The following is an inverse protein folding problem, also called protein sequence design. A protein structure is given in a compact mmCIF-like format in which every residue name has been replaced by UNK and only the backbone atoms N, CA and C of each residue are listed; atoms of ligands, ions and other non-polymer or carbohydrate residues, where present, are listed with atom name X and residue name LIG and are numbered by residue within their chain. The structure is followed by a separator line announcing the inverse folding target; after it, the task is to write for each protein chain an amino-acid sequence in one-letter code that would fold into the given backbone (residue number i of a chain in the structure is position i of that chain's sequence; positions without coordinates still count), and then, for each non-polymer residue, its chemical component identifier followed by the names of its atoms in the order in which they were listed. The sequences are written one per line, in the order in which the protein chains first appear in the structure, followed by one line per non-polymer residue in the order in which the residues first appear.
data_IF_276032932339
#
_entry.id   IF_276032932339
#
_cell.length_a   1.000
_cell.length_b   1.000
_cell.length_c   1.000
_cell.angle_alpha   90.00
_cell.angle_beta   90.00
_cell.angle_gamma   90.00
#
_symmetry.space_group_name_H-M   'P 1'
#
loop_
_entity.id
_entity.type
_entity.pdbx_description
1 polymer ?
#
# COMPACT_ATOMS: atom_id res chain seq x y z
N UNK A 1 20.18 78.94 -35.30
CA UNK A 1 21.56 79.68 -35.09
C UNK A 1 22.32 78.83 -33.65
N UNK A 2 22.94 78.12 -33.68
CA UNK A 2 24.35 78.18 -32.55
C UNK A 2 23.93 77.51 -31.57
N UNK A 3 23.77 76.14 -31.17
CA UNK A 3 25.29 75.85 -31.25
C UNK A 3 26.09 75.47 -29.50
N UNK A 4 26.96 74.22 -29.57
CA UNK A 4 27.82 73.68 -28.39
C UNK A 4 27.55 72.99 -27.21
N UNK A 5 27.97 71.85 -27.58
CA UNK A 5 28.21 71.40 -26.15
C UNK A 5 29.32 72.30 -25.30
N UNK A 6 29.57 71.84 -23.77
CA UNK A 6 30.03 70.78 -23.32
C UNK A 6 29.52 70.07 -22.06
N UNK A 7 30.00 68.62 -21.87
CA UNK A 7 30.22 68.09 -20.46
C UNK A 7 31.09 68.70 -19.42
N UNK A 8 31.26 68.54 -18.30
CA UNK A 8 31.77 66.77 -17.51
C UNK A 8 30.93 66.66 -16.31
N UNK A 9 31.14 65.25 -15.75
CA UNK A 9 30.99 64.55 -14.93
C UNK A 9 30.69 65.27 -13.57
N UNK A 10 29.90 64.72 -12.62
CA UNK A 10 29.20 64.10 -11.27
C UNK A 10 29.08 62.98 -10.87
N UNK A 11 29.47 62.03 -10.46
CA UNK A 11 28.69 61.13 -9.48
C UNK A 11 27.72 61.83 -8.90
N UNK A 12 26.55 60.76 -8.79
CA UNK A 12 25.60 61.15 -7.80
C UNK A 12 24.63 59.86 -6.92
N UNK A 13 25.22 59.07 -6.17
CA UNK A 13 24.61 57.69 -5.75
C UNK A 13 22.76 58.06 -5.58
N UNK A 14 22.11 57.33 -6.23
CA UNK A 14 20.68 57.51 -6.06
C UNK A 14 20.18 56.09 -5.06
N UNK A 15 19.92 56.48 -4.03
CA UNK A 15 19.36 55.50 -3.05
C UNK A 15 17.95 54.62 -3.04
N UNK A 16 18.14 53.40 -3.68
CA UNK A 16 16.93 52.82 -4.24
C UNK A 16 16.24 51.38 -2.62
N UNK A 17 15.17 52.56 -2.40
CA UNK A 17 14.29 51.52 -1.39
C UNK A 17 14.15 50.45 -1.62
N UNK A 18 13.88 49.11 -0.52
CA UNK A 18 14.15 48.23 -0.41
C UNK A 18 12.14 47.57 -0.77
N UNK A 19 11.89 47.04 -1.11
CA UNK A 19 10.01 46.41 -1.69
C UNK A 19 10.04 45.30 -0.68
N UNK A 20 8.95 45.32 -0.37
CA UNK A 20 8.26 44.28 0.67
C UNK A 20 8.78 43.00 0.20
N UNK A 21 9.12 41.71 0.27
CA UNK A 21 8.98 40.36 0.39
C UNK A 21 8.03 39.92 0.53
N UNK A 22 7.16 38.94 0.16
CA UNK A 22 6.02 38.01 0.22
C UNK A 22 5.81 37.24 1.31
N UNK A 23 5.07 37.15 2.23
CA UNK A 23 5.04 36.49 3.12
C UNK A 23 5.48 34.73 2.83
N UNK A 24 6.30 34.13 3.02
CA UNK A 24 6.82 32.91 2.84
C UNK A 24 5.77 31.87 3.60
N UNK A 25 4.84 31.41 2.68
CA UNK A 25 3.99 30.61 3.37
C UNK A 25 4.27 29.47 3.93
N UNK A 26 4.01 28.81 5.61
CA UNK A 26 4.37 27.90 6.55
C UNK A 26 4.50 26.69 5.34
N UNK A 27 5.61 25.90 5.33
CA UNK A 27 5.71 24.48 5.02
C UNK A 27 4.80 23.63 5.17
N UNK A 28 4.29 22.85 4.70
CA UNK A 28 3.74 21.68 4.47
C UNK A 28 4.47 20.46 5.17
N UNK A 29 4.23 19.90 6.48
CA UNK A 29 4.92 18.90 7.52
C UNK A 29 5.34 18.23 5.77
N UNK A 30 6.17 17.37 5.18
CA UNK A 30 6.40 16.86 4.15
C UNK A 30 6.43 15.07 5.20
N UNK A 31 5.16 14.50 5.01
CA UNK A 31 5.15 13.14 5.52
C UNK A 31 6.52 12.27 4.93
N UNK A 32 6.57 11.51 5.86
CA UNK A 32 8.20 10.86 5.87
C UNK A 32 7.77 9.88 4.72
N UNK A 33 8.20 9.38 3.23
CA UNK A 33 8.01 9.27 2.20
C UNK A 33 8.38 7.60 3.07
N UNK A 34 7.16 6.45 2.56
CA UNK A 34 7.17 4.74 3.17
C UNK A 34 8.28 4.37 2.71
N UNK A 35 9.59 3.66 3.67
CA UNK A 35 10.32 3.15 3.34
C UNK A 35 10.42 1.92 2.19
N UNK A 36 11.46 2.01 1.26
CA UNK A 36 11.41 0.79 0.48
C UNK A 36 13.07 0.29 0.72
N UNK A 37 12.99 -1.03 0.39
CA UNK A 37 13.86 -1.99 0.38
C UNK A 37 14.96 -1.92 -0.65
N UNK A 38 16.36 -1.24 -0.57
CA UNK A 38 17.46 -1.22 -1.37
C UNK A 38 17.05 -2.24 -2.31
N UNK A 39 17.30 -2.64 -3.62
CA UNK A 39 17.29 -3.51 -5.30
C UNK A 39 18.15 -4.82 -4.40
N UNK A 40 17.22 -5.92 -5.14
CA UNK A 40 17.67 -7.45 -4.18
C UNK A 40 18.79 -7.59 -5.78
N UNK A 41 19.54 -9.00 -5.32
CA UNK A 41 20.49 -9.02 -5.79
C UNK A 41 20.19 -9.36 -7.04
N UNK A 42 21.78 -8.77 -7.88
CA UNK A 42 21.00 -8.31 -9.93
C UNK A 42 20.08 -7.65 -9.62
N UNK A 43 20.20 -6.49 -8.99
CA UNK A 43 19.11 -5.75 -9.31
C UNK A 43 17.49 -6.19 -9.36
N UNK A 44 16.87 -7.15 -8.80
CA UNK A 44 15.56 -8.05 -8.96
C UNK A 44 15.22 -6.86 -7.81
N UNK A 45 13.90 -6.87 -8.38
CA UNK A 45 12.80 -6.09 -7.09
C UNK A 45 12.98 -7.34 -5.53
N UNK A 46 13.17 -6.52 -4.65
CA UNK A 46 13.56 -6.40 -3.52
C UNK A 46 12.09 -6.97 -2.70
N UNK A 47 12.33 -8.45 -2.12
CA UNK A 47 10.81 -8.59 -1.15
C UNK A 47 11.04 -8.91 0.73
N UNK A 48 10.00 -7.98 0.91
CA UNK A 48 9.85 -8.34 2.71
C UNK A 48 8.90 -9.28 2.90
N UNK A 49 8.99 -10.46 3.46
CA UNK A 49 8.03 -11.46 4.14
C UNK A 49 8.19 -11.27 5.31
N UNK A 50 8.76 -10.64 6.44
CA UNK A 50 8.81 -10.71 7.87
C UNK A 50 9.59 -9.50 8.16
N UNK A 51 9.37 -8.50 9.26
CA UNK A 51 10.24 -7.84 9.97
C UNK A 51 11.43 -9.29 10.72
N UNK A 52 12.38 -8.89 10.62
CA UNK A 52 14.00 -9.75 11.53
C UNK A 52 13.28 -9.95 12.39
N UNK A 53 13.47 -10.87 13.40
CA UNK A 53 13.22 -10.80 14.86
C UNK A 53 14.00 -10.42 15.68
N UNK A 54 14.57 -9.01 16.51
CA UNK A 54 15.72 -8.63 16.74
C UNK A 54 15.41 -9.40 17.86
N UNK A 55 16.21 -8.95 18.63
CA UNK A 55 16.75 -9.88 20.18
C UNK A 55 15.28 -9.95 21.09
N UNK A 56 15.66 -10.76 22.29
CA UNK A 56 14.28 -11.23 22.94
C UNK A 56 13.95 -9.90 23.66
N UNK A 57 14.14 -8.72 23.80
CA UNK A 57 13.37 -7.78 23.77
C UNK A 57 12.96 -6.67 22.65
N UNK A 58 12.46 -7.38 21.55
CA UNK A 58 12.25 -6.60 20.32
C UNK A 58 10.45 -6.06 21.15
N UNK A 59 9.72 -4.99 20.03
CA UNK A 59 8.68 -4.95 19.91
C UNK A 59 8.20 -5.80 19.77
N UNK A 60 6.66 -6.60 20.50
CA UNK A 60 5.88 -7.28 19.74
C UNK A 60 4.87 -6.48 19.07
N UNK A 61 5.54 -6.74 17.46
CA UNK A 61 4.74 -5.28 16.10
C UNK A 61 3.72 -7.03 15.09
N UNK A 62 2.57 -6.64 14.56
CA UNK A 62 2.36 -7.48 14.23
C UNK A 62 1.62 -6.39 12.99
N UNK A 63 1.33 -6.83 11.42
CA UNK A 63 0.85 -5.67 10.35
C UNK A 63 -0.52 -6.94 10.16
N UNK A 64 -1.44 -6.78 10.28
CA UNK A 64 -2.50 -7.21 9.35
C UNK A 64 -2.50 -6.41 8.49
N UNK A 65 -2.60 -7.56 7.31
CA UNK A 65 -2.81 -6.71 5.57
C UNK A 65 -3.98 -7.60 5.12
N UNK A 66 -4.53 -6.82 3.91
CA UNK A 66 -5.74 -7.29 3.40
C UNK A 66 -5.44 -6.94 2.07
N UNK A 67 -5.76 -8.03 1.16
CA UNK A 67 -6.10 -7.82 0.01
C UNK A 67 -6.99 -7.47 -0.75
N UNK A 68 -7.20 -6.73 -1.71
CA UNK A 68 -8.55 -6.07 -2.01
C UNK A 68 -9.17 -6.53 -3.44
N UNK A 69 -9.08 -7.36 -3.84
CA UNK A 69 -9.32 -8.10 -4.96
C UNK A 69 -10.34 -8.16 -6.01
N UNK A 70 -10.15 -7.51 -7.11
CA UNK A 70 -10.88 -8.29 -8.36
C UNK A 70 -10.44 -8.45 -9.62
N UNK A 71 -11.06 -9.69 -10.44
CA UNK A 71 -10.56 -10.38 -11.13
C UNK A 71 -11.10 -9.62 -12.44
N UNK A 72 -10.41 -9.85 -13.68
CA UNK A 72 -11.39 -9.35 -15.18
C UNK A 72 -12.58 -9.96 -15.03
N UNK A 73 -13.18 -10.83 -14.65
CA UNK A 73 -14.71 -11.75 -15.16
C UNK A 73 -15.34 -10.82 -14.06
N UNK A 74 -14.82 -10.09 -12.77
CA UNK A 74 -15.83 -9.48 -11.61
C UNK A 74 -16.69 -8.40 -12.16
N UNK A 75 -16.22 -7.56 -12.94
CA UNK A 75 -17.20 -6.49 -13.36
C UNK A 75 -18.54 -7.13 -13.87
N UNK A 76 -18.94 -7.41 -14.12
CA UNK A 76 -20.55 -8.12 -14.84
C UNK A 76 -21.19 -8.43 -13.95
N UNK A 77 -19.95 -9.29 -13.23
CA UNK A 77 -20.62 -9.84 -11.58
C UNK A 77 -21.17 -8.86 -10.28
N UNK A 78 -19.95 -7.72 -10.48
CA UNK A 78 -20.49 -6.31 -9.65
C UNK A 78 -21.91 -5.58 -10.38
N UNK A 79 -21.70 -5.39 -11.50
CA UNK A 79 -23.07 -4.75 -11.92
C UNK A 79 -24.43 -5.52 -12.13
N UNK A 80 -24.05 -6.91 -11.59
CA UNK A 80 -25.66 -7.37 -11.12
C UNK A 80 -26.11 -7.15 -9.65
N UNK A 81 -24.79 -6.58 -9.07
CA UNK A 81 -25.04 -6.26 -7.63
C UNK A 81 -24.28 -7.15 -6.35
N UNK A 82 -23.29 -7.80 -7.23
CA UNK A 82 -22.04 -8.93 -6.26
C UNK A 82 -21.69 -7.83 -5.65
N UNK A 83 -21.15 -7.96 -4.37
CA UNK A 83 -20.12 -7.12 -3.73
C UNK A 83 -18.28 -7.50 -3.47
N UNK A 84 -17.71 -7.16 -3.81
CA UNK A 84 -15.60 -7.69 -3.87
C UNK A 84 -15.60 -6.52 -2.75
N UNK A 85 -16.12 -5.44 -2.20
CA UNK A 85 -16.05 -4.42 -0.96
C UNK A 85 -16.28 -5.09 0.07
N UNK A 86 -15.68 -4.93 1.26
CA UNK A 86 -16.24 -5.25 2.71
C UNK A 86 -15.92 -3.96 3.58
N UNK A 87 -16.72 -2.78 3.21
CA UNK A 87 -17.28 -2.04 4.35
C UNK A 87 -17.76 -1.86 5.63
N UNK A 88 -17.85 -3.45 5.80
CA UNK A 88 -17.91 -3.60 7.42
C UNK A 88 -16.62 -4.44 8.26
N UNK A 89 -15.10 -4.96 7.75
CA UNK A 89 -14.40 -5.17 7.61
C UNK A 89 -13.47 -3.83 7.95
N UNK A 90 -13.69 -2.81 6.67
CA UNK A 90 -13.14 -1.52 7.86
C UNK A 90 -13.39 -0.75 8.27
N UNK A 91 -14.94 -0.39 8.53
CA UNK A 91 -15.46 0.07 9.92
C UNK A 91 -14.64 -0.81 11.21
N UNK A 92 -14.80 -2.21 11.08
CA UNK A 92 -14.60 -2.98 12.10
C UNK A 92 -12.68 -2.10 12.67
N UNK A 93 -12.12 -2.13 11.84
CA UNK A 93 -10.74 -2.08 11.62
C UNK A 93 -10.91 -0.57 12.55
N UNK A 94 -11.64 0.21 11.98
CA UNK A 94 -11.46 2.09 12.55
C UNK A 94 -12.22 1.81 13.87
N UNK A 95 -12.55 0.86 14.37
CA UNK A 95 -13.80 1.15 15.42
C UNK A 95 -12.62 0.86 16.33
N UNK A 96 -11.80 -0.27 15.94
CA UNK A 96 -10.85 -1.19 16.72
C UNK A 96 -9.37 -0.31 16.85
N UNK A 97 -9.09 0.69 16.13
CA UNK A 97 -7.84 1.35 15.67
C UNK A 97 -7.27 0.92 15.27
N UNK A 98 -6.86 0.03 14.84
CA UNK A 98 -6.19 -1.35 14.07
C UNK A 98 -5.25 -0.82 12.70
N UNK A 99 -4.17 -0.36 13.05
CA UNK A 99 -3.35 0.41 11.70
C UNK A 99 -3.62 -1.03 10.47
N UNK A 100 -3.44 -0.56 9.62
CA UNK A 100 -3.34 -1.79 8.16
C UNK A 100 -3.05 -1.33 7.25
N UNK A 101 -2.28 -1.88 6.45
CA UNK A 101 -2.15 -2.09 4.74
C UNK A 101 -2.38 -2.65 3.89
N UNK A 102 -3.46 -2.45 3.50
CA UNK A 102 -4.32 -2.62 1.74
C UNK A 102 -3.77 -3.05 0.36
N UNK A 103 -3.60 -4.16 0.15
CA UNK A 103 -2.99 -4.38 -1.32
C UNK A 103 -4.21 -4.17 -2.09
N UNK A 104 -3.98 -3.55 -3.23
CA UNK A 104 -5.50 -3.50 -3.53
C UNK A 104 -5.02 -3.38 -4.97
N UNK A 105 -6.07 -4.03 -5.87
CA UNK A 105 -6.20 -4.00 -7.64
C UNK A 105 -6.28 -3.09 -7.84
N UNK A 106 -5.49 -2.32 -9.48
CA UNK A 106 -6.09 -1.36 -9.93
C UNK A 106 -7.72 -1.41 -10.12
N UNK A 107 -8.08 -2.05 -10.36
CA UNK A 107 -9.48 -2.56 -11.16
C UNK A 107 -10.80 -2.28 -9.54
N UNK A 108 -10.21 -2.70 -8.76
CA UNK A 108 -11.12 -2.70 -7.09
C UNK A 108 -10.93 -1.06 -6.95
N UNK A 109 -10.36 -0.58 -7.69
CA UNK A 109 -9.83 1.03 -7.31
C UNK A 109 -11.12 1.90 -8.01
N UNK A 110 -11.28 1.18 -9.84
CA UNK A 110 -11.87 1.59 -10.54
C UNK A 110 -13.43 1.00 -10.15
N UNK A 111 -14.02 0.01 -9.48
CA UNK A 111 -15.19 -0.51 -9.42
C UNK A 111 -15.65 0.39 -8.41
N UNK A 112 -14.70 0.35 -7.15
CA UNK A 112 -15.47 1.27 -5.77
C UNK A 112 -14.49 2.55 -5.19
N UNK A 113 -14.61 3.52 -6.28
CA UNK A 113 -13.51 4.75 -6.12
C UNK A 113 -13.87 5.61 -4.87
N UNK A 114 -14.99 5.20 -4.09
CA UNK A 114 -15.75 6.16 -3.13
C UNK A 114 -14.97 5.00 -2.21
N UNK A 115 -14.45 3.96 -1.87
CA UNK A 115 -14.04 3.41 -1.04
C UNK A 115 -12.73 3.32 -0.77
N UNK A 116 -12.02 3.38 -2.24
CA UNK A 116 -10.71 3.34 -2.70
C UNK A 116 -10.20 4.27 -1.94
N UNK A 117 -11.40 5.71 -2.26
CA UNK A 117 -10.85 6.95 -1.70
C UNK A 117 -10.66 7.16 -0.29
N UNK A 118 -11.68 6.42 0.73
CA UNK A 118 -11.69 6.36 2.08
C UNK A 118 -10.95 5.50 2.18
N UNK A 119 -10.27 4.60 2.14
CA UNK A 119 -8.89 3.76 2.59
C UNK A 119 -7.75 4.71 2.30
N UNK A 120 -7.72 5.06 0.90
CA UNK A 120 -6.32 5.94 1.19
C UNK A 120 -6.41 7.31 1.13
N UNK A 121 -7.12 7.92 2.23
CA UNK A 121 -7.08 8.91 3.10
C UNK A 121 -6.99 8.81 4.52
N UNK A 122 -7.59 8.14 4.89
CA UNK A 122 -7.50 7.68 6.15
C UNK A 122 -6.16 7.52 6.78
N UNK A 123 -5.97 8.06 7.15
CA UNK A 123 -4.55 7.98 8.34
C UNK A 123 -4.36 6.15 9.16
N UNK A 124 -4.98 5.71 9.03
CA UNK A 124 -5.25 4.37 10.18
C UNK A 124 -4.20 3.58 9.04
N UNK A 125 -5.36 3.35 7.24
CA UNK A 125 -4.43 2.81 6.68
C UNK A 125 -3.25 2.98 5.68
N UNK A 126 -2.98 2.33 4.73
CA UNK A 126 -1.76 2.56 3.87
C UNK A 126 -2.45 1.45 2.91
N UNK A 127 -2.47 2.07 1.59
CA UNK A 127 -2.37 1.91 0.56
C UNK A 127 -1.06 0.93 -0.57
N UNK A 128 -1.50 -0.34 -0.63
CA UNK A 128 -0.16 -0.78 -1.70
C UNK A 128 -1.06 -1.26 -2.64
N UNK A 129 0.00 -1.79 -3.65
CA UNK A 129 -0.34 -1.92 -5.09
C UNK A 129 -0.67 -3.53 -5.05
N UNK A 130 -1.79 -4.57 -5.80
CA UNK A 130 -1.86 -5.61 -6.08
C UNK A 130 -2.22 -6.41 -7.21
N UNK A 131 -1.33 -5.46 -8.44
CA UNK A 131 -1.72 -5.95 -9.86
C UNK A 131 -2.84 -4.88 -10.67
N UNK A 132 -2.94 -5.16 -11.79
CA UNK A 132 -4.38 -4.24 -12.00
C UNK A 132 -5.80 -5.31 -11.93
N UNK A 133 -5.67 -6.32 -12.41
CA UNK A 133 -6.92 -7.40 -12.82
C UNK A 133 -6.47 -8.49 -12.14
N UNK A 134 -5.53 -8.34 -11.12
CA UNK A 134 -5.58 -9.81 -10.08
C UNK A 134 -4.73 -11.42 -10.98
N UNK A 135 -4.37 -10.96 -11.99
CA UNK A 135 -3.66 -11.86 -12.93
C UNK A 135 -2.26 -12.37 -12.00
N UNK A 136 -2.15 -13.50 -12.48
CA UNK A 136 -0.96 -14.05 -12.09
C UNK A 136 0.96 -13.72 -12.60
N UNK A 137 1.66 -13.41 -12.49
CA UNK A 137 2.89 -12.87 -12.92
C UNK A 137 3.96 -14.43 -13.01
N UNK A 138 3.69 -15.58 -12.80
CA UNK A 138 3.84 -16.79 -13.01
C UNK A 138 2.85 -17.78 -13.69
N UNK A 139 3.38 -18.64 -14.58
CA UNK A 139 2.03 -19.53 -14.72
C UNK A 139 2.32 -20.62 -13.43
N UNK A 140 0.79 -21.18 -14.01
CA UNK A 140 0.07 -22.09 -13.03
C UNK A 140 -0.31 -21.86 -11.31
N UNK A 141 -0.49 -20.37 -10.99
CA UNK A 141 -0.45 -19.62 -10.07
C UNK A 141 -1.90 -19.86 -9.79
N UNK A 142 -2.75 -21.05 -8.83
CA UNK A 142 -4.06 -20.98 -8.74
C UNK A 142 -5.31 -20.83 -9.72
N UNK A 143 -4.76 -21.10 -10.89
CA UNK A 143 -5.68 -20.94 -11.81
C UNK A 143 -5.72 -19.70 -12.31
N UNK A 144 -5.34 -18.59 -11.79
CA UNK A 144 -5.34 -17.22 -12.31
C UNK A 144 -4.66 -16.67 -14.09
N UNK A 145 -5.22 -16.04 -15.03
CA UNK A 145 -4.66 -15.82 -16.27
C UNK A 145 -3.34 -15.21 -15.57
N UNK A 146 -2.43 -15.38 -16.80
CA UNK A 146 -1.16 -15.02 -16.41
C UNK A 146 -0.84 -13.85 -17.18
N UNK A 147 -0.05 -12.28 -16.90
CA UNK A 147 0.45 -11.22 -17.33
C UNK A 147 1.72 -11.94 -18.28
N UNK A 148 1.73 -11.52 -19.15
CA UNK A 148 2.82 -11.60 -20.37
C UNK A 148 3.83 -11.40 -19.76
N UNK A 149 5.31 -11.40 -19.35
CA UNK A 149 6.58 -10.62 -19.01
C UNK A 149 6.79 -9.25 -19.47
N UNK A 150 6.80 -8.97 -20.62
CA UNK A 150 6.74 -7.84 -21.28
C UNK A 150 5.39 -6.09 -20.64
N UNK A 151 4.62 -7.05 -20.54
CA UNK A 151 3.47 -6.32 -19.74
C UNK A 151 3.19 -5.96 -18.13
N UNK A 152 3.98 -6.70 -17.33
CA UNK A 152 3.91 -6.67 -16.40
C UNK A 152 4.31 -5.68 -15.15
N UNK A 153 5.48 -4.64 -16.18
CA UNK A 153 5.85 -3.08 -15.24
C UNK A 153 4.52 -2.71 -15.73
N UNK A 154 3.75 -2.72 -16.65
CA UNK A 154 2.56 -1.93 -17.31
C UNK A 154 1.55 -1.82 -16.10
N UNK A 155 0.82 -2.92 -16.15
CA UNK A 155 0.15 -3.51 -15.20
C UNK A 155 0.37 -2.87 -13.41
N UNK A 156 1.36 -2.94 -13.14
CA UNK A 156 1.55 -2.46 -11.93
C UNK A 156 1.76 -1.02 -11.69
N UNK A 157 2.30 -0.62 -12.62
CA UNK A 157 2.34 1.31 -13.13
C UNK A 157 0.68 1.73 -13.57
N UNK A 158 -0.56 0.76 -13.87
CA UNK A 158 -1.66 0.83 -14.45
C UNK A 158 -2.63 1.03 -13.18
N UNK A 159 -2.20 0.08 -12.33
CA UNK A 159 -3.27 -0.23 -10.67
C UNK A 159 -2.49 1.47 -10.08
N UNK A 160 -1.53 1.91 -10.12
CA UNK A 160 -0.86 2.90 -9.25
C UNK A 160 -1.83 4.26 -10.09
N UNK A 161 -2.19 4.28 -11.43
CA UNK A 161 -2.56 5.38 -12.28
C UNK A 161 -4.09 4.88 -11.71
N UNK A 162 -4.57 4.12 -11.52
CA UNK A 162 -5.92 4.02 -10.70
C UNK A 162 -6.41 4.25 -9.49
N UNK A 163 -5.48 4.49 -8.49
CA UNK A 163 -5.54 4.65 -7.47
C UNK A 163 -5.54 6.13 -7.10
N UNK A 164 -4.57 6.86 -8.21
CA UNK A 164 -4.26 8.18 -8.24
C UNK A 164 -5.90 8.88 -8.53
N UNK A 165 -6.37 8.12 -9.73
CA UNK A 165 -7.62 8.62 -10.04
C UNK A 165 -8.79 8.88 -8.90
N UNK A 166 -8.70 7.13 -8.57
CA UNK A 166 -9.97 7.13 -7.54
C UNK A 166 -9.17 8.19 -6.27
N UNK A 167 -8.30 9.04 -5.78
CA UNK A 167 -7.93 10.01 -5.10
C UNK A 167 -7.34 9.56 -3.86
N UNK A 168 -6.84 8.11 -4.41
CA UNK A 168 -5.85 7.83 -2.97
C UNK A 168 -4.62 8.62 -2.66
N UNK A 169 -3.96 8.97 -1.71
CA UNK A 169 -3.05 10.19 -1.34
C UNK A 169 -1.97 9.19 -0.27
N UNK A 170 -2.43 7.90 0.31
CA UNK A 170 -1.29 7.22 1.14
C UNK A 170 -0.63 6.12 0.65
N UNK A 171 -0.61 6.18 -1.05
CA UNK A 171 -0.35 5.09 -1.65
C UNK A 171 1.35 4.60 -1.60
N UNK A 172 1.79 3.84 -1.02
CA UNK A 172 2.82 3.00 -0.86
C UNK A 172 3.54 2.55 -2.10
N UNK A 173 4.77 2.63 -1.92
CA UNK A 173 5.49 1.96 -3.78
C UNK A 173 5.78 0.52 -3.18
N UNK A 174 5.04 -0.38 -2.65
CA UNK A 174 4.70 -1.57 -2.11
C UNK A 174 3.49 -2.96 -2.81
N UNK A 175 4.18 -3.73 -3.70
CA UNK A 175 3.53 -4.42 -4.55
C UNK A 175 3.26 -5.84 -4.14
N UNK A 176 2.35 -6.49 -3.79
CA UNK A 176 1.86 -7.83 -4.05
C UNK A 176 1.94 -8.80 -5.21
N UNK A 177 2.30 -9.89 -5.02
CA UNK A 177 1.93 -10.36 -6.24
C UNK A 177 0.60 -11.49 -6.33
N UNK A 178 -0.43 -11.49 -7.07
CA UNK A 178 -1.66 -12.33 -6.89
C UNK A 178 -1.57 -13.44 -6.32
N UNK A 179 -1.87 -14.32 -6.10
CA UNK A 179 -1.51 -15.50 -4.77
C UNK A 179 0.03 -16.01 -4.23
N UNK A 180 0.45 -14.65 -4.32
CA UNK A 180 2.03 -14.72 -3.60
C UNK A 180 3.08 -15.65 -4.95
N UNK A 181 2.73 -15.64 -6.04
CA UNK A 181 3.74 -16.19 -7.11
C UNK A 181 4.18 -15.21 -7.71
N UNK A 182 5.71 -15.54 -7.29
CA UNK A 182 6.80 -15.03 -8.53
C UNK A 182 7.91 -15.55 -8.61
N UNK A 183 8.74 -15.29 -9.69
CA UNK A 183 10.07 -15.57 -9.74
C UNK A 183 11.39 -14.92 -10.30
N UNK A 184 12.34 -14.85 -10.26
CA UNK A 184 13.37 -14.15 -10.58
C UNK A 184 12.96 -13.44 -12.19
N UNK A 185 12.22 -14.22 -13.08
CA UNK A 185 11.79 -13.23 -14.23
C UNK A 185 10.37 -12.43 -14.09
N UNK A 186 9.80 -12.36 -13.26
CA UNK A 186 8.68 -11.76 -12.80
C UNK A 186 9.28 -10.11 -11.38
N UNK A 187 10.07 -10.97 -10.87
CA UNK A 187 10.91 -9.78 -9.96
C UNK A 187 12.20 -8.77 -10.66
N UNK A 188 12.79 -9.47 -11.79
CA UNK A 188 13.44 -8.04 -13.06
C UNK A 188 12.11 -7.33 -13.57
N UNK A 189 11.24 -8.20 -14.18
CA UNK A 189 10.26 -7.65 -15.30
C UNK A 189 9.29 -6.01 -14.56
N UNK A 190 9.29 -6.17 -13.16
CA UNK A 190 8.97 -5.55 -12.01
C UNK A 190 9.76 -4.02 -11.53
N UNK A 191 11.33 -4.81 -11.68
CA UNK A 191 12.24 -3.95 -11.21
C UNK A 191 12.38 -2.27 -11.14
N UNK A 192 11.55 -1.90 -12.76
CA UNK A 192 11.98 -0.72 -13.03
C UNK A 192 10.52 0.26 -12.58
N UNK A 193 9.48 -0.41 -11.66
CA UNK A 193 8.62 0.16 -11.63
C UNK A 193 8.43 0.53 -9.92
N UNK A 194 10.25 0.16 -9.10
CA UNK A 194 10.96 0.64 -8.14
C UNK A 194 10.47 0.35 -6.57
N UNK A 195 9.31 -0.75 -6.96
CA UNK A 195 8.27 -1.22 -5.83
C UNK A 195 9.20 -2.16 -4.71
N UNK A 196 8.70 -2.19 -3.55
CA UNK A 196 9.41 -3.38 -2.60
C UNK A 196 8.00 -4.47 -2.66
N UNK A 197 8.14 -5.72 -3.31
CA UNK A 197 7.17 -6.67 -3.22
C UNK A 197 6.88 -7.19 -2.10
N UNK A 198 6.03 -7.53 -1.87
CA UNK A 198 5.77 -7.92 -0.02
C UNK A 198 4.87 -8.68 0.24
N UNK A 199 5.57 -10.12 0.79
CA UNK A 199 4.66 -11.24 1.41
C UNK A 199 4.50 -11.23 2.44
N UNK A 200 3.84 -12.48 3.40
CA UNK A 200 3.86 -12.92 4.40
C UNK A 200 4.56 -14.29 5.03
N UNK A 201 3.91 -14.02 6.49
CA UNK A 201 4.64 -15.16 7.06
C UNK A 201 3.65 -15.63 7.49
N UNK A 202 2.06 -15.74 7.91
CA UNK A 202 1.19 -15.70 8.67
C UNK A 202 0.18 -15.83 7.61
N UNK A 203 -0.49 -16.88 6.72
CA UNK A 203 -1.64 -17.24 6.28
C UNK A 203 -3.30 -17.06 6.82
N UNK A 204 -4.08 -16.39 6.63
CA UNK A 204 -5.16 -16.71 7.89
C UNK A 204 -5.91 -17.69 7.36
N UNK A 205 -5.84 -17.75 6.41
CA UNK A 205 -6.67 -19.28 5.78
C UNK A 205 -8.11 -18.60 5.38
N UNK A 206 -8.21 -17.08 5.34
CA UNK A 206 -10.02 -16.79 5.44
C UNK A 206 -10.66 -16.48 3.45
N UNK A 207 -9.53 -16.60 3.32
CA UNK A 207 -10.29 -17.06 2.02
C UNK A 207 -10.94 -18.64 1.67
N UNK A 208 -12.49 -17.75 1.17
CA UNK A 208 -13.37 -19.03 0.89
C UNK A 208 -14.65 -19.66 1.96
N UNK A 209 -13.34 -19.19 3.39
CA UNK A 209 -13.87 -19.61 4.87
C UNK A 209 -15.31 -19.37 5.08
N UNK A 210 -15.51 -20.21 6.03
CA UNK A 210 -16.99 -20.09 6.33
C UNK A 210 -17.04 -19.83 7.79
N UNK A 211 -15.98 -20.50 8.80
CA UNK A 211 -16.02 -20.59 10.38
C UNK A 211 -15.02 -19.54 10.35
N UNK A 212 -15.09 -18.18 11.34
CA UNK A 212 -14.59 -17.17 11.28
C UNK A 212 -13.67 -17.62 12.86
N UNK A 213 -13.74 -18.72 13.64
CA UNK A 213 -13.06 -18.80 14.69
C UNK A 213 -11.84 -19.36 14.16
N UNK A 214 -12.02 -20.35 13.50
CA UNK A 214 -11.31 -21.34 12.95
C UNK A 214 -9.79 -20.76 12.15
N UNK A 215 -10.35 -19.40 11.27
CA UNK A 215 -8.84 -18.21 10.88
C UNK A 215 -9.01 -17.39 12.03
N UNK A 216 -8.97 -17.29 12.78
CA UNK A 216 -8.76 -16.42 14.40
C UNK A 216 -8.08 -17.40 14.58
N UNK A 217 -8.58 -18.81 15.05
CA UNK A 217 -7.07 -19.84 15.58
C UNK A 217 -5.80 -20.10 15.31
N UNK A 218 -6.20 -19.81 13.33
CA UNK A 218 -5.05 -20.33 12.50
C UNK A 218 -3.72 -18.82 12.73
N UNK A 219 -4.33 -17.48 12.97
CA UNK A 219 -3.52 -16.42 12.93
C UNK A 219 -3.28 -16.22 14.41
N UNK A 220 -4.21 -16.56 15.22
CA UNK A 220 -3.20 -16.13 16.75
C UNK A 220 -2.75 -17.50 16.95
N UNK A 221 -2.63 -19.01 16.49
CA UNK A 221 -1.00 -19.72 16.43
C UNK A 221 0.34 -19.43 15.61
N UNK A 222 0.18 -18.37 14.70
CA UNK A 222 1.22 -18.38 13.63
C UNK A 222 1.85 -17.01 13.72
N UNK A 223 0.71 -16.11 14.79
CA UNK A 223 1.83 -14.92 14.87
C UNK A 223 3.02 -14.87 15.60
N UNK A 224 4.01 -14.62 15.25
CA UNK A 224 4.94 -14.28 15.96
C UNK A 224 5.75 -12.39 15.92
N UNK A 225 6.51 -12.15 16.70
CA UNK A 225 6.68 -10.60 17.03
C UNK A 225 7.57 -10.35 15.38
N UNK A 226 7.18 -9.22 14.83
CA UNK A 226 7.56 -8.85 13.22
C UNK A 226 6.64 -9.46 12.40
N UNK A 227 5.36 -10.32 12.73
CA UNK A 227 5.17 -11.17 11.62
C UNK A 227 3.60 -10.01 10.70
N UNK A 228 3.71 -10.67 9.68
CA UNK A 228 2.90 -9.74 8.36
C UNK A 228 1.90 -11.06 8.48
N UNK A 229 0.65 -10.46 8.46
CA UNK A 229 -0.66 -11.84 8.20
C UNK A 229 -1.02 -11.17 6.84
N UNK A 230 -1.31 -11.74 5.85
CA UNK A 230 -2.36 -12.20 5.08
C UNK A 230 -3.65 -12.45 4.78
N UNK A 231 -4.83 -11.49 4.83
CA UNK A 231 -5.88 -11.82 4.87
C UNK A 231 -6.56 -10.97 4.02
N UNK A 232 -8.26 -10.84 3.47
CA UNK A 232 -8.74 -10.59 2.48
C UNK A 232 -9.67 -9.38 2.99
N UNK A 233 -10.11 -8.28 1.96
CA UNK A 233 -11.20 -7.21 2.01
C UNK A 233 -12.23 -7.86 0.93
N UNK A 234 -12.14 -9.00 0.41
CA UNK A 234 -13.13 -8.78 -0.86
C UNK A 234 -14.22 -9.61 0.04
N UNK A 235 -15.59 -9.26 0.11
CA UNK A 235 -16.38 -9.71 0.55
C UNK A 235 -16.89 -11.27 0.34
N UNK A 236 -17.22 -11.16 -0.89
CA UNK A 236 -17.68 -12.06 -1.87
C UNK A 236 -16.82 -13.84 -1.79
N UNK A 237 -15.49 -13.29 -1.44
CA UNK A 237 -14.43 -14.53 -1.39
C UNK A 237 -13.95 -14.76 -0.02
N UNK A 238 -13.71 -13.98 0.99
CA UNK A 238 -13.30 -13.86 1.98
C UNK A 238 -14.74 -13.56 3.75
N UNK A 239 -16.15 -13.98 3.37
CA UNK A 239 -17.62 -13.97 4.10
C UNK A 239 -17.05 -13.27 5.74
N UNK A 240 -16.11 -14.09 6.08
CA UNK A 240 -15.96 -14.36 7.38
C UNK A 240 -14.63 -13.35 7.95
N UNK A 241 -13.65 -12.67 7.16
CA UNK A 241 -12.75 -11.80 7.90
C UNK A 241 -13.01 -10.54 8.73
N UNK A 242 -14.31 -10.06 8.78
CA UNK A 242 -14.04 -8.87 9.74
C UNK A 242 -14.55 -9.71 11.03
N UNK A 243 -15.27 -10.62 11.28
CA UNK A 243 -15.56 -11.44 12.55
C UNK A 243 -14.70 -12.52 13.06
N UNK A 244 -13.42 -12.54 12.06
CA UNK A 244 -11.84 -12.91 12.32
C UNK A 244 -10.90 -12.07 13.13
N UNK A 245 -11.57 -10.77 12.62
CA UNK A 245 -10.88 -9.53 12.98
C UNK A 245 -10.87 -9.03 14.51
N UNK A 246 -11.91 -9.51 14.42
CA UNK A 246 -13.45 -8.91 15.80
C UNK A 246 -12.63 -9.67 17.25
N UNK A 247 -12.07 -11.18 16.69
CA UNK A 247 -11.52 -11.96 17.38
C UNK A 247 -10.12 -11.79 17.54
N UNK A 248 -9.32 -11.48 16.82
CA UNK A 248 -7.72 -11.55 16.76
C UNK A 248 -7.24 -10.72 17.14
N UNK A 249 -8.07 -9.02 17.13
CA UNK A 249 -7.31 -8.14 17.74
C UNK A 249 -7.76 -8.05 19.07
N UNK A 250 -8.11 -8.35 20.13
CA UNK A 250 -8.30 -8.23 20.84
C UNK A 250 -7.54 -9.20 21.81
N UNK A 251 -7.66 -10.54 21.48
CA UNK A 251 -6.41 -11.35 22.00
C UNK A 251 -5.04 -11.04 21.77
N UNK A 252 -4.78 -10.53 20.40
CA UNK A 252 -3.18 -10.60 20.11
C UNK A 252 -2.73 -9.33 21.01
N UNK A 253 -3.63 -7.90 21.36
CA UNK A 253 -3.16 -6.77 22.31
C UNK A 253 -3.04 -7.51 23.85
N UNK A 254 -4.18 -8.79 24.03
CA UNK A 254 -3.83 -9.33 25.17
C UNK A 254 -2.68 -10.18 25.38
N UNK A 255 -2.04 -10.21 24.45
CA UNK A 255 -0.53 -10.70 24.55
C UNK A 255 0.71 -10.09 24.17
N UNK A 256 -0.07 -8.52 24.58
CA UNK A 256 1.21 -7.70 24.36
C UNK A 256 1.66 -7.47 22.89
N UNK A 257 0.98 -7.87 22.02
CA UNK A 257 1.37 -7.22 20.56
C UNK A 257 0.65 -5.85 20.21
N UNK A 258 1.20 -5.01 19.23
CA UNK A 258 0.80 -3.60 18.85
C UNK A 258 0.67 -3.90 17.50
N UNK A 259 -0.39 -3.63 16.74
CA UNK A 259 -0.50 -3.35 15.28
C UNK A 259 0.30 -1.97 14.70
N UNK A 260 0.85 -2.50 13.44
CA UNK A 260 1.51 -1.68 13.05
C UNK A 260 1.15 -1.70 11.54
N UNK A 261 1.48 -0.73 10.56
CA UNK A 261 1.46 -0.64 9.20
C UNK A 261 2.57 -1.63 8.62
N UNK A 262 2.83 -2.49 7.40
CA UNK A 262 3.88 -2.58 6.57
C UNK A 262 5.36 -1.82 6.79
N UNK A 263 4.94 -0.38 6.26
CA UNK A 263 5.92 0.40 6.54
C UNK A 263 6.04 1.00 8.08
N UNK A 264 5.94 0.51 8.71
CA UNK A 264 6.71 0.99 10.05
C UNK A 264 7.39 -0.63 10.49
N UNK A 265 6.91 -1.76 10.08
CA UNK A 265 8.05 -3.41 9.81
C UNK A 265 9.16 -3.13 9.22
N UNK A 266 9.53 -2.09 7.87
CA UNK A 266 10.39 -2.26 7.35
C UNK A 266 11.26 -0.87 8.07
N UNK A 267 10.95 -0.40 8.53
CA UNK A 267 12.00 0.60 9.09
C UNK A 267 12.94 0.03 9.81
N UNK A 268 13.95 0.27 10.09
CA UNK A 268 15.39 0.03 11.24
C UNK A 268 14.98 0.37 12.56
N UNK A 269 15.37 -0.26 13.01
CA UNK A 269 14.82 -0.02 14.84
C UNK A 269 16.04 0.76 15.61
#
# INVERSE_FOLDING_TARGET
MLGASPSPTASGQDAASPQPGNPREPGALQRPKAPTLAPGPHGLTPVFRRAAAPAATAPKTVALTFDADMTADQGPRAARGERFDNPGLIAALRALKVPATVFMTGRWAEEYPAQARAIGTDPLFETANHSYSHHAFTPDCYGLPAVAAKDMRADVERAFTAFAKAGVRNAVPYFRFPGGCYDDGALRAIAPAEVTAVQWDVVSGDAFATDADAVAEQVLAGVRPGSLVVMHCTRSAAPVTEEAVRRIVPELRRRGYRFVKVSDLMRPS
#
